data_IF_039986415057
#
_entry.id   IF_039986415057
#
_cell.length_a   1.000
_cell.length_b   1.000
_cell.length_c   1.000
_cell.angle_alpha   90.00
_cell.angle_beta   90.00
_cell.angle_gamma   90.00
#
_symmetry.space_group_name_H-M   'P 1'
#
loop_
_entity.id
_entity.type
_entity.pdbx_description
1 polymer ?
#
# COMPACT_ATOMS: atom_id res chain seq x y z
N UNK A 1 5.10 -8.63 6.05
CA UNK A 1 4.65 -8.39 5.41
C UNK A 1 3.32 -9.37 5.14
N UNK A 2 1.99 -8.96 4.33
CA UNK A 2 0.99 -10.08 4.54
C UNK A 2 0.43 -9.47 2.91
N UNK A 3 0.15 -10.54 1.93
CA UNK A 3 -0.31 -11.13 0.66
C UNK A 3 -1.22 -12.27 0.75
N UNK A 4 -2.59 -11.82 0.17
CA UNK A 4 -4.03 -12.96 0.43
C UNK A 4 -4.71 -12.12 -0.02
N UNK A 5 -5.73 -13.13 -0.78
CA UNK A 5 -7.64 -12.55 -0.99
C UNK A 5 -7.61 -11.80 0.08
N UNK A 6 -8.46 -10.29 -0.37
CA UNK A 6 -8.90 -9.50 0.18
C UNK A 6 -9.81 -10.00 0.77
N UNK A 7 -10.84 -11.26 0.48
CA UNK A 7 -11.98 -12.07 0.75
C UNK A 7 -11.38 -13.11 2.31
N UNK A 8 -10.37 -12.80 2.38
CA UNK A 8 -9.39 -13.09 3.85
C UNK A 8 -8.98 -12.22 4.89
N UNK A 9 -9.40 -11.15 4.63
CA UNK A 9 -8.73 -10.08 5.47
C UNK A 9 -9.46 -10.27 6.36
N UNK A 10 -10.45 -10.68 6.91
CA UNK A 10 -10.82 -10.43 8.28
C UNK A 10 -10.22 -11.75 9.01
N UNK A 11 -9.54 -12.61 8.50
CA UNK A 11 -8.77 -13.40 9.45
C UNK A 11 -7.74 -12.97 10.23
N UNK A 12 -7.18 -11.85 9.67
CA UNK A 12 -6.10 -10.78 10.40
C UNK A 12 -6.50 -10.10 11.79
N UNK A 13 -7.80 -9.95 12.14
CA UNK A 13 -8.45 -9.82 12.87
C UNK A 13 -7.84 -10.26 14.44
N UNK A 14 -7.35 -8.93 15.40
CA UNK A 14 -6.65 -9.59 16.75
C UNK A 14 -5.15 -9.66 16.62
N UNK A 15 -4.40 -8.82 15.93
CA UNK A 15 -3.52 -8.96 15.85
C UNK A 15 -3.01 -7.13 16.32
N UNK A 16 -3.89 -6.30 15.94
CA UNK A 16 -3.76 -4.78 16.55
C UNK A 16 -5.36 -3.81 16.72
N UNK A 17 -5.52 -3.50 17.50
CA UNK A 17 -6.56 -2.40 17.49
C UNK A 17 -6.91 -1.54 16.49
N UNK A 18 -5.89 -0.72 15.94
CA UNK A 18 -6.03 -0.06 14.82
C UNK A 18 -6.43 -1.11 13.21
N UNK A 19 -5.65 -1.92 13.51
CA UNK A 19 -5.82 -2.89 12.10
C UNK A 19 -7.20 -3.51 12.12
N UNK A 20 -7.78 -4.15 13.30
CA UNK A 20 -9.19 -4.25 13.36
C UNK A 20 -10.37 -3.58 13.05
N UNK A 21 -10.00 -1.99 13.26
CA UNK A 21 -10.73 -1.04 12.73
C UNK A 21 -10.53 -0.55 11.19
N UNK A 22 -9.20 -0.66 10.71
CA UNK A 22 -9.23 -0.93 9.52
C UNK A 22 -10.19 -2.14 8.44
N UNK A 23 -10.04 -3.39 9.04
CA UNK A 23 -10.58 -4.40 8.53
C UNK A 23 -12.41 -4.35 8.75
N UNK A 24 -12.64 -3.89 10.07
CA UNK A 24 -14.08 -3.46 9.71
C UNK A 24 -14.45 -2.65 8.61
N UNK A 25 -13.66 -1.71 8.40
CA UNK A 25 -13.99 -0.50 7.69
C UNK A 25 -13.83 -1.16 6.50
N UNK A 26 -12.56 -1.85 5.77
CA UNK A 26 -12.67 -2.84 4.36
C UNK A 26 -14.12 -3.63 4.82
N UNK A 27 -14.48 -4.41 5.33
CA UNK A 27 -15.68 -5.05 5.17
C UNK A 27 -16.98 -4.75 5.59
N UNK A 28 -17.24 -3.24 5.73
CA UNK A 28 -18.75 -2.74 5.67
C UNK A 28 -18.96 -1.54 4.61
N UNK A 29 -17.81 -1.29 3.75
CA UNK A 29 -18.01 0.06 3.03
C UNK A 29 -17.87 -0.31 1.65
N UNK A 30 -17.90 0.12 1.09
CA UNK A 30 -17.44 0.63 -0.76
C UNK A 30 -16.33 1.22 -0.76
N UNK A 31 -15.47 0.83 -1.20
CA UNK A 31 -14.15 1.45 -0.84
C UNK A 31 -14.08 1.95 -2.33
N UNK A 32 -14.38 1.60 -3.67
CA UNK A 32 -14.86 2.30 -4.90
C UNK A 32 -15.40 3.18 -4.70
N UNK A 33 -16.58 3.46 -4.20
CA UNK A 33 -17.09 5.13 -3.62
C UNK A 33 -16.53 5.82 -2.54
N UNK A 34 -15.83 5.54 -2.31
CA UNK A 34 -14.70 6.89 -1.01
C UNK A 34 -14.68 7.91 -2.65
N UNK A 35 -14.40 9.32 -1.75
CA UNK A 35 -13.92 10.43 -2.50
C UNK A 35 -12.64 10.18 -2.72
N UNK A 36 -12.26 10.64 -3.63
CA UNK A 36 -10.47 10.62 -4.00
C UNK A 36 -10.07 11.71 -3.35
N UNK A 37 -8.80 11.63 -3.04
CA UNK A 37 -7.88 12.07 -1.44
C UNK A 37 -8.41 11.38 0.25
N UNK A 38 -7.69 12.14 0.90
CA UNK A 38 -7.59 11.39 2.43
C UNK A 38 -9.10 11.69 2.83
N UNK A 39 -9.36 9.97 3.24
CA UNK A 39 -10.71 10.04 4.20
C UNK A 39 -10.35 9.40 5.50
N UNK A 40 -10.40 10.26 6.64
CA UNK A 40 -10.42 9.77 8.03
C UNK A 40 -11.51 8.53 8.37
N UNK A 41 -10.75 7.15 9.07
CA UNK A 41 -11.56 6.70 9.37
C UNK A 41 -11.55 6.43 11.19
N UNK A 42 -10.08 6.60 11.53
CA UNK A 42 -10.27 6.97 12.97
C UNK A 42 -8.84 7.90 13.59
N UNK A 43 -9.24 9.47 13.48
CA UNK A 43 -8.52 10.53 13.79
C UNK A 43 -7.01 10.34 12.97
N UNK A 44 -5.63 10.19 13.15
CA UNK A 44 -4.64 9.87 13.10
C UNK A 44 -4.33 8.14 13.19
N UNK A 45 -5.02 7.52 13.72
CA UNK A 45 -4.63 6.27 13.92
C UNK A 45 -4.85 5.24 12.57
N UNK A 46 -5.92 5.75 11.71
CA UNK A 46 -6.18 4.93 10.94
C UNK A 46 -6.83 5.40 9.85
N UNK A 47 -6.11 5.73 8.61
CA UNK A 47 -7.10 6.16 7.54
C UNK A 47 -6.73 5.90 6.10
N UNK A 48 -7.62 6.80 5.16
CA UNK A 48 -6.93 5.67 3.46
C UNK A 48 -6.95 7.29 2.77
N UNK A 49 -5.81 6.61 1.58
CA UNK A 49 -5.40 7.60 0.82
C UNK A 49 -6.43 6.78 -0.48
N UNK A 50 -7.22 7.56 -1.29
CA UNK A 50 -7.68 6.69 -2.34
C UNK A 50 -7.57 7.95 -3.15
N UNK A 51 -7.05 7.06 -4.60
CA UNK A 51 -6.39 7.77 -5.84
C UNK A 51 -6.54 7.21 -7.17
N UNK A 52 -6.39 7.92 -8.03
CA UNK A 52 -6.08 6.92 -9.66
C UNK A 52 -5.33 7.39 -10.43
N UNK A 53 -4.46 6.25 -11.26
CA UNK A 53 -3.64 6.62 -12.00
C UNK A 53 -3.19 5.78 -13.28
N UNK A 54 -2.27 5.76 -14.10
CA UNK A 54 -2.09 4.72 -15.44
C UNK A 54 -1.03 4.09 -14.60
N UNK A 55 -0.91 2.84 -14.08
CA UNK A 55 0.29 2.20 -13.98
C UNK A 55 2.05 2.50 -15.46
N UNK A 56 2.66 2.43 -14.56
CA UNK A 56 3.93 2.48 -15.58
C UNK A 56 4.96 1.80 -15.12
N UNK A 57 5.92 1.07 -16.40
CA UNK A 57 6.79 0.95 -16.47
C UNK A 57 8.25 1.33 -15.15
N UNK A 58 8.75 0.46 -14.54
CA UNK A 58 9.95 0.89 -13.84
C UNK A 58 10.92 1.50 -14.42
N UNK A 59 10.95 2.70 -14.01
CA UNK A 59 12.29 3.56 -14.48
C UNK A 59 13.57 3.74 -13.63
N UNK A 60 14.20 4.17 -13.74
CA UNK A 60 16.11 4.06 -13.14
C UNK A 60 15.67 5.07 -12.12
N UNK A 61 15.07 6.29 -12.23
CA UNK A 61 14.52 7.16 -10.97
C UNK A 61 13.18 6.50 -10.20
N UNK A 62 12.52 5.05 -10.62
CA UNK A 62 11.67 4.46 -9.33
C UNK A 62 12.07 4.51 -7.82
N UNK A 63 11.70 5.63 -7.08
CA UNK A 63 11.95 5.17 -5.91
C UNK A 63 11.09 3.92 -4.96
N UNK A 64 12.03 3.02 -3.80
CA UNK A 64 11.00 2.29 -3.01
C UNK A 64 10.66 3.63 -1.81
N UNK A 65 9.65 3.35 -1.27
CA UNK A 65 9.36 4.02 0.01
C UNK A 65 9.22 3.13 0.61
N UNK A 66 9.27 3.75 2.23
CA UNK A 66 8.94 2.93 3.86
C UNK A 66 8.74 3.98 4.54
N UNK A 67 7.95 3.72 5.40
CA UNK A 67 7.35 4.43 6.38
C UNK A 67 7.21 4.08 7.97
N UNK A 68 7.71 4.56 8.56
CA UNK A 68 8.18 4.31 10.40
C UNK A 68 6.89 4.34 11.15
N UNK A 69 6.43 5.71 10.92
CA UNK A 69 4.92 5.30 12.06
C UNK A 69 3.46 3.96 11.72
N UNK A 70 3.74 3.76 10.13
CA UNK A 70 2.51 3.47 9.58
C UNK A 70 2.31 2.01 8.75
N UNK A 71 1.38 1.18 8.88
CA UNK A 71 1.63 0.41 7.89
C UNK A 71 0.45 0.63 6.74
N UNK A 72 0.94 -0.03 5.76
CA UNK A 72 0.14 -0.08 4.45
C UNK A 72 -0.43 -0.98 4.01
N UNK A 73 -1.72 -1.09 3.92
CA UNK A 73 -2.90 -1.63 3.25
C UNK A 73 -2.93 -1.61 1.86
N UNK A 74 -2.04 -1.78 0.51
CA UNK A 74 -2.94 -1.46 -0.38
C UNK A 74 -4.08 -2.38 -0.88
N UNK A 75 -5.17 -1.67 -1.50
CA UNK A 75 -6.19 -2.66 -2.12
C UNK A 75 -6.72 -2.22 -3.28
N UNK A 76 -6.95 -2.36 -4.87
CA UNK A 76 -7.22 -2.12 -5.92
C UNK A 76 -8.59 -2.43 -5.63
N UNK A 77 -9.55 -1.07 -5.96
CA UNK A 77 -10.69 -1.17 -6.36
C UNK A 77 -11.15 -1.45 -7.66
N UNK A 78 -10.08 -1.46 -8.95
CA UNK A 78 -9.89 -1.47 -10.35
C UNK A 78 -9.01 -1.52 -10.66
N UNK A 79 -8.80 -2.84 -11.64
CA UNK A 79 -7.68 -3.15 -12.65
C UNK A 79 -6.70 -3.79 -12.04
N UNK A 80 -5.57 -3.53 -11.94
CA UNK A 80 -4.40 -4.37 -11.41
C UNK A 80 -2.49 -3.82 -11.34
N UNK A 81 -2.10 -3.78 -10.61
CA UNK A 81 -0.48 -3.50 -10.57
C UNK A 81 0.10 -4.40 -10.10
N UNK A 82 1.75 -4.22 -10.30
CA UNK A 82 2.44 -4.87 -9.06
C UNK A 82 3.09 -3.81 -8.50
N UNK A 83 3.28 -4.55 -7.08
CA UNK A 83 4.02 -3.47 -6.12
C UNK A 83 5.27 -4.97 -5.64
N UNK A 84 6.67 -3.96 -5.91
CA UNK A 84 7.62 -4.25 -5.40
C UNK A 84 7.69 -4.03 -4.09
N UNK A 85 8.13 -5.26 -3.43
CA UNK A 85 8.88 -5.25 -1.80
C UNK A 85 10.45 -5.94 -1.08
N UNK A 86 11.11 -4.89 -1.12
CA UNK A 86 12.20 -5.32 -0.37
C UNK A 86 12.56 -4.90 0.84
N UNK A 87 13.79 -5.20 1.50
CA UNK A 87 14.13 -4.88 2.77
C UNK A 87 14.84 -3.84 2.83
N UNK A 88 15.09 -2.64 3.29
CA UNK A 88 15.63 -1.44 3.65
C UNK A 88 17.02 -1.91 4.02
N UNK A 89 17.24 -2.38 4.20
CA UNK A 89 18.91 -3.17 4.48
C UNK A 89 19.73 -3.48 3.36
N UNK A 90 18.61 -3.47 1.89
CA UNK A 90 19.39 -3.73 0.60
C UNK A 90 19.47 -2.50 -0.45
N UNK A 91 18.80 -1.65 0.69
CA UNK A 91 18.66 -0.44 -0.50
C UNK A 91 19.35 0.35 0.25
N UNK A 92 19.62 1.35 -1.01
CA UNK A 92 20.07 2.65 -0.30
C UNK A 92 19.38 3.99 0.04
N UNK A 93 19.33 4.41 0.93
CA UNK A 93 18.62 5.77 1.45
C UNK A 93 18.69 7.09 0.44
N UNK A 94 17.82 7.44 -0.19
CA UNK A 94 18.51 8.12 -0.95
C UNK A 94 18.10 10.00 -0.62
N UNK A 95 16.53 10.19 0.07
CA UNK A 95 15.81 11.03 0.67
C UNK A 95 15.09 10.64 1.75
N UNK A 96 14.53 11.59 2.54
CA UNK A 96 14.41 10.98 4.15
C UNK A 96 13.05 12.66 3.73
N UNK A 97 11.65 12.42 4.29
CA UNK A 97 10.29 13.28 4.10
C UNK A 97 10.15 12.61 5.26
N UNK A 98 10.08 13.02 6.40
CA UNK A 98 10.11 13.29 8.27
C UNK A 98 8.03 13.58 8.35
N UNK A 99 7.91 14.74 7.61
CA UNK A 99 6.15 15.43 7.57
C UNK A 99 5.40 14.38 6.99
N UNK A 100 5.75 13.54 6.09
CA UNK A 100 5.11 12.36 5.28
C UNK A 100 5.45 11.01 5.78
N UNK A 101 5.90 10.86 7.10
CA UNK A 101 6.35 9.92 7.30
C UNK A 101 6.73 8.97 6.19
N UNK A 102 7.99 8.98 5.32
CA UNK A 102 8.21 8.34 4.36
C UNK A 102 9.77 8.62 4.21
N UNK A 103 10.23 7.60 3.92
CA UNK A 103 12.21 7.26 3.27
C UNK A 103 12.17 6.77 2.19
N UNK A 104 12.46 7.46 1.48
CA UNK A 104 12.86 7.06 -0.24
C UNK A 104 14.28 6.12 -0.45
N UNK A 105 14.24 5.76 -1.07
CA UNK A 105 15.40 4.47 -1.33
C UNK A 105 15.96 4.46 -3.15
N UNK A 106 16.95 4.06 -3.13
CA UNK A 106 17.26 3.75 -4.72
C UNK A 106 18.08 2.44 -4.69
N UNK A 107 17.58 1.58 -5.69
CA UNK A 107 18.32 0.12 -5.22
C UNK A 107 17.19 -0.72 -6.36
N UNK A 108 18.03 -2.04 -6.61
CA UNK A 108 17.61 -3.49 -7.74
C UNK A 108 17.10 -4.56 -7.10
N UNK A 109 16.16 -4.91 -7.21
CA UNK A 109 15.55 -6.37 -7.19
C UNK A 109 14.24 -5.90 -6.44
N UNK A 110 13.72 -6.52 -5.50
CA UNK A 110 12.00 -6.63 -4.47
C UNK A 110 11.26 -8.15 -5.43
N UNK A 111 10.85 -8.31 -4.34
CA UNK A 111 9.86 -9.69 -4.54
C UNK A 111 8.84 -8.80 -5.22
N UNK A 112 8.39 -9.26 -6.21
CA UNK A 112 6.97 -8.73 -7.21
C UNK A 112 6.11 -9.22 -6.59
N UNK A 113 4.87 -8.48 -6.30
CA UNK A 113 3.35 -8.63 -5.93
C UNK A 113 2.37 -7.93 -6.93
N UNK A 114 1.55 -9.03 -7.51
CA UNK A 114 0.41 -8.51 -8.36
C UNK A 114 -0.74 -8.28 -7.66
N UNK A 115 -1.34 -6.97 -7.73
CA UNK A 115 -2.29 -6.44 -7.01
C UNK A 115 -3.43 -6.14 -7.73
N UNK A 116 -4.45 -7.25 -7.75
CA UNK A 116 -5.88 -7.25 -8.12
C UNK A 116 -6.60 -6.70 -7.60
N UNK A 117 -7.79 -6.83 -8.08
CA UNK A 117 -8.99 -6.20 -7.18
C UNK A 117 -9.60 -7.39 -5.88
N UNK A 118 -9.19 -8.87 -6.61
CA UNK A 118 -8.88 -10.10 -5.46
C UNK A 118 -8.30 -9.95 -4.32
N UNK A 119 -6.80 -9.32 -4.07
CA UNK A 119 -5.71 -9.15 -3.35
C UNK A 119 -5.61 -7.82 -2.71
N UNK A 120 -5.08 -8.35 -1.47
CA UNK A 120 -4.46 -6.68 -0.77
C UNK A 120 -3.13 -7.40 -0.47
N UNK A 121 -2.07 -6.33 -0.56
CA UNK A 121 -0.68 -6.33 -0.10
C UNK A 121 -0.39 -4.99 1.72
N UNK A 122 -0.70 -6.01 2.79
CA UNK A 122 -0.27 -5.24 3.88
C UNK A 122 1.61 -5.37 3.92
N UNK A 123 2.33 -4.19 4.22
CA UNK A 123 3.46 -3.91 4.26
C UNK A 123 3.71 -3.48 5.58
N UNK A 124 4.60 -3.47 6.51
CA UNK A 124 5.48 -2.87 7.86
C UNK A 124 6.36 -2.40 7.78
N UNK A 125 6.77 -1.48 8.76
CA UNK A 125 8.19 -0.67 8.91
C UNK A 125 9.24 -1.30 8.48
N UNK A 126 9.95 -1.15 7.89
CA UNK A 126 11.35 -1.65 6.90
C UNK A 126 10.91 -2.38 5.70
N UNK A 127 10.05 -2.93 5.54
CA UNK A 127 9.58 -3.58 4.06
C UNK A 127 9.21 -1.85 3.10
N UNK A 128 10.65 -1.76 2.46
CA UNK A 128 10.50 -0.85 1.69
C UNK A 128 9.25 -1.28 0.70
N UNK A 129 8.85 -0.16 -0.27
CA UNK A 129 7.81 -1.07 -1.52
C UNK A 129 7.87 -0.11 -2.75
N UNK A 130 7.72 -0.40 -3.72
CA UNK A 130 7.43 0.42 -5.08
C UNK A 130 6.14 -0.35 -5.60
N UNK A 131 5.33 0.79 -5.61
CA UNK A 131 3.84 0.63 -6.22
C UNK A 131 3.71 0.80 -7.30
N UNK A 132 2.31 1.40 -8.67
CA UNK A 132 2.07 1.56 -9.96
C UNK A 132 2.82 1.33 -11.33
N UNK A 133 3.84 -0.37 -11.10
CA UNK A 133 3.95 -0.83 -12.07
C UNK A 133 3.01 -1.64 -12.85
N UNK A 134 3.51 -1.59 -13.98
CA UNK A 134 2.63 -2.65 -14.70
C UNK A 134 2.59 -3.80 -14.65
N UNK A 135 1.02 -4.47 -14.69
CA UNK A 135 0.64 -6.08 -14.50
C UNK A 135 0.54 -6.20 -16.18
N UNK A 136 1.33 -6.60 -17.05
CA UNK A 136 0.85 -7.05 -18.45
C UNK A 136 0.68 -5.88 -19.57
N UNK A 137 -0.03 -4.47 -18.86
CA UNK A 137 -0.36 -3.95 -19.90
C UNK A 137 -1.01 -2.88 -19.12
N UNK A 138 0.00 -1.32 -19.93
CA UNK A 138 -0.68 -0.66 -18.83
C UNK A 138 -2.00 -0.19 -18.62
N UNK A 139 -2.24 0.24 -17.38
CA UNK A 139 -3.78 0.16 -16.89
C UNK A 139 -4.37 1.09 -15.93
N UNK A 140 -5.14 1.71 -16.28
CA UNK A 140 -5.95 3.14 -15.32
C UNK A 140 -6.47 1.99 -13.97
N UNK A 141 -5.87 2.15 -12.86
CA UNK A 141 -6.18 1.62 -11.79
C UNK A 141 -7.05 2.86 -10.60
N UNK A 142 -7.58 2.26 -9.84
CA UNK A 142 -8.34 2.70 -8.72
C UNK A 142 -7.78 2.21 -7.75
N UNK A 143 -6.93 2.84 -6.98
CA UNK A 143 -6.55 2.23 -5.57
C UNK A 143 -6.74 3.13 -4.04
N UNK A 144 -7.06 2.52 -3.53
CA UNK A 144 -7.19 2.73 -1.85
C UNK A 144 -5.56 2.63 -1.01
N UNK A 145 -5.36 2.78 -0.27
CA UNK A 145 -4.23 3.06 0.61
C UNK A 145 -4.85 2.93 1.66
N UNK A 146 -4.95 2.05 2.83
CA UNK A 146 -5.04 2.49 4.51
C UNK A 146 -3.81 2.62 5.11
N UNK A 147 -3.28 3.45 5.49
CA UNK A 147 -2.46 3.99 6.34
C UNK A 147 -3.26 3.89 7.95
N UNK A 148 -1.87 2.62 8.55
CA UNK A 148 -2.85 2.22 10.09
C UNK A 148 -1.46 2.62 10.70
N UNK A 149 -1.36 3.34 11.89
CA UNK A 149 -0.65 3.95 13.01
C UNK A 149 -0.02 2.38 13.91
N UNK A 150 0.93 2.38 13.99
CA UNK A 150 1.65 0.93 15.07
C UNK A 150 1.37 1.16 16.40
#
# INVERSE_FOLDING_TARGET
MIYDKLSNIGRYKGLSANLDCAICYILENNLGELPLGKTVVDGDNVYINHFTYTTAEKQADSLFEDHAEYIDVHIITKGSEIILVEDTKKLEEFERRDAEDAVMYTGEGGIPFVVDTDMFLLVYPGEAHLPKLINEKPTVIDKVVFKIHI
#
